data_IF_776510996617
#
_entry.id   IF_776510996617
#
_cell.length_a   1.000
_cell.length_b   1.000
_cell.length_c   1.000
_cell.angle_alpha   90.00
_cell.angle_beta   90.00
_cell.angle_gamma   90.00
#
_symmetry.space_group_name_H-M   'P 1'
#
loop_
_entity.id
_entity.type
_entity.pdbx_description
1 polymer ?
#
# COMPACT_ATOMS: atom_id res chain seq x y z
N UNK A 1 9.65 32.50 34.17
CA UNK A 1 10.77 32.59 34.20
C UNK A 1 11.14 32.16 32.38
N UNK A 2 12.01 33.09 31.60
CA UNK A 2 12.03 32.49 30.15
C UNK A 2 12.93 31.49 30.24
N UNK A 3 12.74 30.46 29.03
CA UNK A 3 13.66 29.15 28.52
C UNK A 3 15.16 29.86 27.88
N UNK A 4 15.81 28.66 28.06
CA UNK A 4 17.09 29.53 27.28
C UNK A 4 17.09 29.44 25.95
N UNK A 5 17.99 30.57 25.12
CA UNK A 5 18.11 30.79 23.91
C UNK A 5 19.55 29.93 24.21
N UNK A 6 19.69 28.80 22.94
CA UNK A 6 20.52 27.83 22.41
C UNK A 6 21.27 29.11 21.04
N UNK A 7 22.45 29.00 21.56
CA UNK A 7 22.92 30.02 19.80
C UNK A 7 24.25 28.74 19.33
N UNK A 8 24.02 28.44 17.87
CA UNK A 8 24.88 28.20 17.53
C UNK A 8 25.43 28.56 16.21
N UNK A 9 27.12 29.17 16.10
CA UNK A 9 27.67 30.02 15.15
C UNK A 9 28.69 28.90 14.32
N UNK A 10 28.04 29.41 12.83
CA UNK A 10 28.24 28.35 11.60
C UNK A 10 28.86 29.46 10.96
N UNK A 11 29.99 29.93 11.05
CA UNK A 11 31.26 30.70 9.77
C UNK A 11 31.31 29.53 8.30
N UNK A 12 30.68 30.15 7.37
CA UNK A 12 31.64 30.20 5.99
C UNK A 12 32.08 30.91 5.26
N UNK A 13 32.83 30.64 4.25
CA UNK A 13 33.96 31.02 3.99
C UNK A 13 33.84 32.43 2.49
N UNK A 14 32.65 32.71 2.76
CA UNK A 14 31.76 33.89 1.78
C UNK A 14 31.45 34.69 2.75
N UNK A 15 32.06 35.55 3.42
CA UNK A 15 31.59 36.81 4.06
C UNK A 15 29.83 37.18 3.96
N UNK A 16 28.72 36.63 3.82
CA UNK A 16 27.33 36.98 4.10
C UNK A 16 27.18 36.93 5.54
N UNK A 17 27.35 37.81 6.47
CA UNK A 17 25.85 37.66 7.72
C UNK A 17 24.49 37.09 7.35
N UNK A 18 24.19 35.36 7.20
CA UNK A 18 22.96 35.05 7.64
C UNK A 18 22.48 35.39 9.12
N UNK A 19 21.93 36.46 9.26
CA UNK A 19 21.13 36.75 10.35
C UNK A 19 20.22 35.25 10.58
N UNK A 20 20.44 34.82 11.65
CA UNK A 20 19.70 33.38 12.45
C UNK A 20 18.46 33.81 12.31
N UNK A 21 17.38 33.29 11.39
CA UNK A 21 16.13 33.07 11.80
C UNK A 21 15.93 32.13 13.39
N UNK A 22 15.11 33.43 14.39
CA UNK A 22 14.86 32.37 15.62
C UNK A 22 13.50 32.36 14.97
N UNK A 23 12.81 31.11 15.54
CA UNK A 23 11.71 30.23 14.90
C UNK A 23 11.10 30.01 16.56
N UNK A 24 9.59 30.13 16.38
CA UNK A 24 8.56 29.82 18.10
C UNK A 24 8.35 28.55 17.37
N UNK A 25 8.01 27.89 18.56
CA UNK A 25 7.72 26.49 18.44
C UNK A 25 6.00 26.13 19.08
N UNK A 26 5.23 25.81 18.79
CA UNK A 26 4.20 25.88 19.95
C UNK A 26 3.16 25.13 19.31
N UNK A 27 2.11 24.56 19.26
CA UNK A 27 0.65 24.33 19.02
C UNK A 27 -0.33 25.19 18.23
N UNK A 28 -1.10 24.38 17.21
CA UNK A 28 -2.23 25.87 16.30
C UNK A 28 -3.56 25.45 17.20
N UNK A 29 -3.96 26.71 18.06
CA UNK A 29 -5.42 25.94 18.63
C UNK A 29 -6.02 25.60 18.69
N UNK A 30 -6.58 25.47 17.13
CA UNK A 30 -7.65 25.13 16.26
C UNK A 30 -7.67 23.95 15.32
N UNK A 31 -6.49 23.18 15.67
CA UNK A 31 -5.88 21.65 15.18
C UNK A 31 -5.56 21.30 15.66
N UNK A 32 -4.45 21.54 16.66
CA UNK A 32 -3.76 20.75 17.84
C UNK A 32 -2.39 20.57 17.16
N UNK A 33 -1.84 20.79 16.01
CA UNK A 33 -0.75 20.37 15.29
C UNK A 33 0.55 21.44 15.51
N UNK A 34 2.00 20.51 15.66
CA UNK A 34 2.95 21.31 15.66
C UNK A 34 3.25 22.18 14.95
N UNK A 35 3.56 23.17 15.06
CA UNK A 35 4.26 24.69 14.34
C UNK A 35 5.47 25.36 14.59
N UNK A 36 5.67 25.51 13.15
CA UNK A 36 7.32 26.44 13.68
C UNK A 36 7.51 27.11 12.72
N UNK A 37 7.08 28.46 13.36
CA UNK A 37 7.19 29.65 12.63
C UNK A 37 7.81 30.60 12.45
N UNK A 38 8.95 31.27 11.85
CA UNK A 38 9.62 32.45 12.22
C UNK A 38 9.14 33.62 12.98
N UNK A 39 10.02 33.77 14.22
CA UNK A 39 9.26 34.69 15.28
C UNK A 39 9.60 36.24 14.85
N UNK A 40 9.84 36.81 13.82
CA UNK A 40 9.32 37.75 13.04
C UNK A 40 8.14 38.01 12.49
N UNK A 41 7.38 36.77 12.34
CA UNK A 41 5.82 36.54 11.73
C UNK A 41 5.02 37.26 12.67
N UNK A 42 4.13 38.96 12.47
CA UNK A 42 2.90 39.36 13.36
C UNK A 42 1.75 38.21 13.08
N UNK A 43 1.64 37.65 12.00
CA UNK A 43 0.65 36.61 11.75
C UNK A 43 1.04 35.48 10.63
N UNK A 44 0.29 34.59 10.97
CA UNK A 44 0.76 33.37 9.43
C UNK A 44 -0.67 32.80 9.72
N UNK A 45 -0.83 31.31 8.63
CA UNK A 45 -1.78 30.90 8.62
C UNK A 45 -1.53 29.03 8.84
N UNK A 46 -2.10 28.40 9.95
CA UNK A 46 -1.67 27.25 9.81
C UNK A 46 -1.92 26.65 8.89
N UNK A 47 -0.53 25.84 8.29
CA UNK A 47 -0.75 25.41 7.03
C UNK A 47 -1.27 23.68 6.98
N UNK A 48 -1.98 23.32 8.57
CA UNK A 48 -2.80 21.99 8.37
C UNK A 48 -4.33 22.61 8.20
N UNK A 49 -4.75 23.24 9.15
CA UNK A 49 -6.56 23.99 9.26
C UNK A 49 -6.46 24.98 8.30
N UNK A 50 -5.93 25.46 8.03
CA UNK A 50 -5.95 27.27 7.34
C UNK A 50 -6.17 28.18 7.96
N UNK A 51 -6.55 28.03 9.34
CA UNK A 51 -6.46 28.84 10.87
C UNK A 51 -5.36 30.07 10.19
N UNK A 52 -5.63 31.41 10.36
CA UNK A 52 -5.60 32.93 10.88
C UNK A 52 -4.72 32.66 12.18
N UNK A 53 -3.67 33.11 12.50
CA UNK A 53 -2.95 32.87 13.94
C UNK A 53 -2.11 33.98 13.99
N UNK A 54 -1.55 34.25 15.61
CA UNK A 54 -0.53 35.18 16.13
C UNK A 54 0.54 34.34 16.96
N UNK A 55 1.73 34.28 16.41
CA UNK A 55 2.41 34.12 17.36
C UNK A 55 2.44 33.88 19.26
N UNK A 56 1.27 34.49 19.46
CA UNK A 56 1.05 34.47 20.92
C UNK A 56 -0.13 33.78 21.03
N UNK A 57 -0.55 33.18 19.75
CA UNK A 57 -1.57 32.01 19.82
C UNK A 57 -1.62 30.61 20.35
N UNK A 58 -0.24 30.39 19.53
CA UNK A 58 0.51 28.96 19.71
C UNK A 58 0.84 29.01 21.42
N UNK A 59 -0.04 27.66 21.41
CA UNK A 59 0.20 26.83 22.73
C UNK A 59 1.25 26.20 22.50
N UNK A 60 1.72 25.90 24.33
CA UNK A 60 2.64 25.25 24.94
C UNK A 60 2.83 23.66 24.55
N UNK A 61 1.66 23.74 25.03
CA UNK A 61 0.95 22.17 24.52
C UNK A 61 -0.03 22.38 23.33
N UNK A 62 -0.34 21.13 22.68
CA UNK A 62 -1.19 20.61 21.83
C UNK A 62 -2.62 21.04 22.71
N UNK A 63 -3.58 21.52 21.71
CA UNK A 63 -4.90 22.31 22.57
C UNK A 63 -5.64 21.26 22.34
N UNK A 64 -5.96 20.60 23.94
CA UNK A 64 -6.70 19.34 24.11
C UNK A 64 -7.80 20.04 22.93
N UNK A 65 -7.82 18.83 21.68
CA UNK A 65 -8.66 18.87 20.74
C UNK A 65 -9.49 18.00 21.17
N UNK A 66 -10.54 18.40 21.88
CA UNK A 66 -11.50 18.25 22.89
C UNK A 66 -11.55 16.75 23.44
N UNK A 67 -10.61 16.17 24.47
CA UNK A 67 -10.77 14.90 24.48
C UNK A 67 -11.99 14.48 24.64
N UNK A 68 -12.20 13.25 24.05
CA UNK A 68 -13.58 12.50 23.79
C UNK A 68 -13.93 11.92 25.12
N UNK A 69 -14.62 12.24 25.70
CA UNK A 69 -15.07 11.58 26.92
C UNK A 69 -14.69 9.68 27.09
N UNK A 70 -13.37 8.99 27.56
CA UNK A 70 -13.61 7.53 27.81
C UNK A 70 -14.54 6.48 27.29
N UNK A 71 -16.23 7.23 28.03
CA UNK A 71 -17.37 6.15 27.24
C UNK A 71 -17.50 6.74 26.00
N UNK A 72 -17.39 7.81 25.54
CA UNK A 72 -17.62 8.27 23.92
C UNK A 72 -16.76 7.32 23.29
N UNK A 73 -15.56 7.29 23.53
CA UNK A 73 -14.34 6.89 22.96
C UNK A 73 -14.58 5.31 22.66
N UNK A 74 -14.87 4.77 23.96
CA UNK A 74 -15.27 3.49 24.16
C UNK A 74 -16.20 2.94 22.51
N UNK A 75 -17.38 4.28 23.03
CA UNK A 75 -18.50 3.43 22.24
C UNK A 75 -18.34 4.09 20.76
N UNK A 76 -17.88 4.98 20.33
CA UNK A 76 -16.68 5.07 18.99
C UNK A 76 -15.68 3.59 18.49
N UNK A 77 -15.43 2.83 19.09
CA UNK A 77 -14.45 2.28 19.00
C UNK A 77 -15.21 1.57 18.70
N UNK A 78 -15.95 0.68 19.36
CA UNK A 78 -16.75 -0.47 19.29
C UNK A 78 -17.51 -0.06 18.39
N UNK A 79 -18.23 1.07 17.95
CA UNK A 79 -19.21 1.31 16.38
C UNK A 79 -18.12 0.67 15.45
N UNK A 80 -16.72 1.75 15.17
CA UNK A 80 -15.35 1.30 14.83
C UNK A 80 -15.51 0.02 13.96
N UNK A 81 -15.02 -1.28 15.35
CA UNK A 81 -14.70 -2.63 15.15
C UNK A 81 -15.89 -2.64 14.44
N UNK A 82 -17.51 -3.03 14.72
CA UNK A 82 -18.38 -3.56 13.95
C UNK A 82 -18.19 -3.12 12.79
N UNK A 83 -17.90 -2.03 12.11
CA UNK A 83 -18.26 -1.52 11.24
C UNK A 83 -16.61 -2.36 10.11
N UNK A 84 -15.88 -1.96 10.73
CA UNK A 84 -14.45 -2.26 9.58
C UNK A 84 -14.46 -3.49 8.94
N UNK A 85 -15.10 -4.75 9.49
CA UNK A 85 -15.44 -5.99 8.33
C UNK A 85 -15.94 -5.55 7.49
N UNK A 86 -16.82 -4.14 6.88
CA UNK A 86 -17.42 -4.31 6.08
C UNK A 86 -16.72 -3.91 4.86
N UNK A 87 -15.59 -3.02 5.36
CA UNK A 87 -14.71 -2.62 4.44
C UNK A 87 -13.80 -3.66 3.62
N UNK A 88 -14.21 -5.09 3.93
CA UNK A 88 -13.80 -6.32 3.13
C UNK A 88 -14.91 -6.91 2.47
N UNK A 89 -15.70 -6.87 3.00
CA UNK A 89 -16.99 -7.33 2.59
C UNK A 89 -17.60 -6.94 1.43
N UNK A 90 -17.84 -5.85 1.33
CA UNK A 90 -18.28 -4.97 0.56
C UNK A 90 -17.40 -4.53 -0.81
N UNK A 91 -16.12 -5.28 -0.82
CA UNK A 91 -14.81 -5.45 -2.27
C UNK A 91 -14.49 -6.94 -2.19
N UNK A 92 -15.47 -7.72 -1.57
CA UNK A 92 -15.18 -9.49 -2.31
C UNK A 92 -15.37 -9.14 -4.04
N UNK A 93 -14.33 -9.92 -4.63
CA UNK A 93 -14.44 -9.85 -5.99
C UNK A 93 -13.56 -8.75 -6.53
N UNK A 94 -12.85 -7.81 -5.87
CA UNK A 94 -11.86 -6.79 -6.22
C UNK A 94 -10.81 -7.06 -6.64
N UNK A 95 -9.99 -8.29 -6.31
CA UNK A 95 -9.19 -9.10 -6.80
C UNK A 95 -9.11 -8.91 -8.69
N UNK A 96 -10.26 -9.07 -8.85
CA UNK A 96 -10.29 -8.95 -10.32
C UNK A 96 -10.01 -7.86 -11.06
N UNK A 97 -10.22 -6.59 -10.23
CA UNK A 97 -10.34 -5.06 -10.73
C UNK A 97 -8.45 -4.74 -10.18
N UNK A 98 -7.43 -5.73 -10.19
CA UNK A 98 -6.16 -5.54 -9.66
C UNK A 98 -5.62 -5.17 -11.10
N UNK A 99 -6.32 -4.25 -12.07
CA UNK A 99 -5.78 -4.31 -13.20
C UNK A 99 -5.21 -3.17 -13.51
N UNK A 100 -4.65 -2.43 -14.32
CA UNK A 100 -4.14 -1.26 -15.20
C UNK A 100 -5.21 0.19 -15.14
N UNK A 101 -6.63 -1.00 -15.84
CA UNK A 101 -7.58 -0.12 -16.27
C UNK A 101 -8.59 0.34 -15.33
N UNK A 102 -8.51 -0.44 -13.75
CA UNK A 102 -9.46 -0.34 -13.22
C UNK A 102 -8.93 -0.23 -11.65
N UNK A 103 -7.87 -0.18 -11.01
CA UNK A 103 -7.29 -0.73 -9.77
C UNK A 103 -7.32 0.77 -9.26
N UNK A 104 -7.48 1.73 -9.99
CA UNK A 104 -7.30 3.20 -9.08
C UNK A 104 -8.54 3.82 -8.84
N UNK A 105 -9.86 3.24 -9.89
CA UNK A 105 -10.91 3.86 -9.60
C UNK A 105 -11.51 2.64 -8.48
N UNK A 106 -11.06 1.16 -8.19
CA UNK A 106 -11.34 0.41 -7.46
C UNK A 106 -11.12 0.73 -6.02
N UNK A 107 -9.55 1.01 -5.86
CA UNK A 107 -8.91 1.71 -4.91
C UNK A 107 -9.40 2.92 -4.27
N UNK A 108 -10.28 3.76 -4.86
CA UNK A 108 -11.18 5.18 -4.57
C UNK A 108 -12.22 4.38 -4.20
N UNK A 109 -12.91 3.87 -4.24
CA UNK A 109 -13.77 3.37 -3.57
C UNK A 109 -13.79 2.17 -2.53
N UNK A 110 -12.63 1.99 -2.21
CA UNK A 110 -12.17 0.87 -0.63
C UNK A 110 -11.61 2.15 0.12
N UNK A 111 -10.97 3.22 -0.46
CA UNK A 111 -10.48 4.30 -0.02
C UNK A 111 -11.54 5.21 0.98
N UNK A 112 -12.64 5.58 -0.02
CA UNK A 112 -14.03 6.30 0.48
C UNK A 112 -14.49 5.50 1.59
N UNK A 113 -14.36 4.35 1.36
CA UNK A 113 -15.42 3.22 2.69
C UNK A 113 -14.33 3.24 3.77
N UNK A 114 -13.57 3.19 3.59
CA UNK A 114 -12.27 2.94 4.96
C UNK A 114 -11.95 4.12 5.79
N UNK A 115 -12.01 5.12 5.07
CA UNK A 115 -11.62 6.66 5.69
C UNK A 115 -12.42 6.88 6.62
N UNK A 116 -13.64 6.78 6.54
CA UNK A 116 -14.70 7.62 8.10
C UNK A 116 -14.32 6.35 8.64
N UNK A 117 -14.86 4.98 8.83
CA UNK A 117 -14.63 3.92 10.01
C UNK A 117 -13.16 4.47 10.53
N UNK A 118 -12.36 4.11 9.48
CA UNK A 118 -10.70 4.27 10.48
C UNK A 118 -10.35 5.04 11.29
N UNK A 119 -11.00 6.58 10.60
CA UNK A 119 -11.05 8.06 10.92
C UNK A 119 -11.08 7.80 12.95
N UNK A 120 -12.96 7.33 12.82
CA UNK A 120 -13.25 7.27 14.43
C UNK A 120 -12.68 6.12 15.05
N UNK A 121 -12.02 5.00 14.61
CA UNK A 121 -11.14 4.19 15.50
C UNK A 121 -10.53 5.27 15.46
N UNK A 122 -9.00 5.61 14.90
CA UNK A 122 -8.05 6.28 15.40
C UNK A 122 -8.64 7.63 16.75
N UNK A 123 -9.23 7.96 16.29
CA UNK A 123 -9.51 9.18 17.35
C UNK A 123 -10.19 8.83 18.29
N UNK A 124 -10.71 7.81 18.45
CA UNK A 124 -11.45 6.57 19.71
C UNK A 124 -9.79 5.86 20.73
N UNK A 125 -8.96 5.74 19.69
CA UNK A 125 -7.65 5.02 20.45
C UNK A 125 -6.65 6.38 20.67
N UNK A 126 -6.95 7.49 20.01
CA UNK A 126 -5.89 8.75 20.54
C UNK A 126 -6.21 9.06 21.50
N UNK A 127 -7.76 8.48 22.28
CA UNK A 127 -8.34 9.54 23.53
C UNK A 127 -8.02 8.41 24.10
N UNK A 128 -7.05 7.41 24.52
CA UNK A 128 -7.07 6.40 25.27
C UNK A 128 -5.46 5.95 25.39
N UNK A 129 -4.44 6.93 25.54
CA UNK A 129 -3.04 6.78 25.04
C UNK A 129 -2.18 5.87 25.86
N UNK A 130 -2.95 5.52 26.88
CA UNK A 130 -1.90 4.50 27.60
C UNK A 130 -2.69 3.23 27.34
N UNK A 131 -3.32 3.12 26.78
CA UNK A 131 -4.26 1.66 26.17
C UNK A 131 -4.35 1.63 24.56
N UNK A 132 -3.03 2.31 23.78
CA UNK A 132 -3.16 2.39 22.09
C UNK A 132 -2.87 1.36 22.01
N UNK A 133 -1.53 0.51 22.53
CA UNK A 133 -1.39 -0.76 21.50
C UNK A 133 -2.49 -1.84 21.83
N UNK A 134 -3.08 -2.20 22.73
CA UNK A 134 -4.16 -3.15 23.56
C UNK A 134 -5.74 -2.88 22.43
N UNK A 135 -5.92 -1.32 22.37
CA UNK A 135 -7.00 -1.43 21.90
C UNK A 135 -6.90 -1.36 20.24
N UNK A 136 -5.53 -1.31 19.32
CA UNK A 136 -5.21 -2.25 18.25
C UNK A 136 -5.21 -3.64 17.93
N UNK A 137 -4.45 -4.21 18.64
CA UNK A 137 -4.49 -5.26 18.96
C UNK A 137 -6.25 -6.00 19.20
N UNK A 138 -6.80 -5.47 20.61
CA UNK A 138 -8.31 -5.59 20.15
C UNK A 138 -9.33 -5.87 19.11
N UNK A 139 -8.32 -4.45 18.83
CA UNK A 139 -9.34 -3.94 17.58
C UNK A 139 -9.26 -4.95 15.85
N UNK A 140 -7.84 -5.11 15.64
CA UNK A 140 -7.21 -6.17 14.63
C UNK A 140 -7.67 -7.65 14.63
N UNK A 141 -7.98 -8.00 16.66
CA UNK A 141 -8.61 -9.58 16.62
C UNK A 141 -10.19 -9.93 16.28
N UNK A 142 -10.40 -8.43 16.64
CA UNK A 142 -12.30 -8.55 16.69
C UNK A 142 -12.48 -8.09 14.99
N UNK A 143 -11.72 -7.54 14.20
CA UNK A 143 -12.00 -7.50 13.03
C UNK A 143 -12.02 -9.14 12.08
N UNK A 144 -10.78 -9.73 12.31
CA UNK A 144 -10.48 -10.90 12.15
C UNK A 144 -11.45 -12.26 12.04
N UNK A 145 -11.88 -12.00 13.63
CA UNK A 145 -12.61 -12.98 14.11
C UNK A 145 -14.24 -12.31 13.84
N UNK A 146 -14.69 -11.47 12.93
CA UNK A 146 -15.69 -11.70 12.32
C UNK A 146 -15.53 -11.86 10.90
N UNK A 147 -14.24 -11.78 10.18
CA UNK A 147 -14.48 -12.78 9.38
C UNK A 147 -14.27 -13.92 9.04
N UNK A 148 -13.55 -14.66 10.39
CA UNK A 148 -13.30 -15.97 10.09
C UNK A 148 -15.01 -16.34 10.07
N UNK A 149 -16.24 -15.75 10.97
CA UNK A 149 -17.36 -16.43 10.83
C UNK A 149 -18.19 -16.30 9.61
N UNK A 150 -17.86 -15.60 8.31
CA UNK A 150 -18.02 -15.42 7.06
C UNK A 150 -17.09 -16.66 6.36
N UNK A 151 -15.96 -17.09 6.79
CA UNK A 151 -15.34 -18.06 6.24
C UNK A 151 -15.58 -19.23 6.30
N UNK A 152 -16.43 -19.53 8.00
CA UNK A 152 -16.86 -20.51 8.12
C UNK A 152 -17.82 -21.09 8.13
N UNK A 153 -18.76 -20.48 7.23
CA UNK A 153 -20.21 -20.51 6.51
C UNK A 153 -19.69 -20.76 5.33
N UNK A 154 -18.67 -20.60 4.23
CA UNK A 154 -18.53 -20.72 3.32
C UNK A 154 -17.85 -21.72 2.91
N UNK A 155 -18.62 -22.79 1.61
CA UNK A 155 -18.37 -23.76 1.95
C UNK A 155 -16.82 -24.26 1.23
N UNK A 156 -15.66 -23.13 0.45
CA UNK A 156 -14.53 -22.97 -0.07
C UNK A 156 -14.02 -21.74 1.46
N UNK A 157 -13.67 -22.56 2.81
CA UNK A 157 -13.00 -21.96 3.33
C UNK A 157 -11.73 -21.26 3.44
N UNK A 158 -10.91 -22.04 2.74
CA UNK A 158 -9.44 -21.47 2.40
C UNK A 158 -9.87 -20.33 1.06
N UNK A 159 -10.55 -20.40 -0.22
CA UNK A 159 -10.57 -19.89 -0.56
C UNK A 159 -11.11 -18.80 -0.56
N UNK A 160 -12.00 -18.47 0.53
CA UNK A 160 -12.50 -17.12 1.05
C UNK A 160 -11.81 -16.65 1.69
N UNK A 161 -10.94 -17.75 2.65
CA UNK A 161 -10.06 -16.29 3.20
C UNK A 161 -8.80 -15.80 2.63
N UNK A 162 -8.18 -16.32 1.55
CA UNK A 162 -7.57 -16.04 0.44
C UNK A 162 -7.98 -14.77 -0.22
N UNK A 163 -9.26 -14.96 -0.94
CA UNK A 163 -9.33 -14.02 -1.35
C UNK A 163 -9.57 -12.72 -0.74
N UNK A 164 -10.35 -12.68 0.98
CA UNK A 164 -10.07 -11.55 1.70
C UNK A 164 -8.67 -11.25 1.90
N UNK A 165 -7.73 -11.91 2.19
CA UNK A 165 -6.52 -11.51 2.21
C UNK A 165 -5.99 -10.95 1.21
N UNK A 166 -6.49 -11.54 -0.20
CA UNK A 166 -5.83 -10.48 -0.93
C UNK A 166 -6.57 -8.74 -1.05
N UNK A 167 -7.45 -8.87 -1.05
CA UNK A 167 -8.40 -7.42 -0.58
C UNK A 167 -7.74 -6.43 0.37
N UNK A 168 -7.41 -7.25 1.90
CA UNK A 168 -6.91 -6.51 2.84
C UNK A 168 -5.72 -6.38 2.34
N UNK A 169 -4.44 -6.85 1.69
CA UNK A 169 -3.14 -6.57 1.61
C UNK A 169 -3.20 -5.36 0.39
N UNK A 170 -4.04 -5.92 -0.49
CA UNK A 170 -3.65 -4.83 -1.67
C UNK A 170 -4.96 -3.40 -1.90
N UNK A 171 -5.60 -3.57 -0.74
CA UNK A 171 -6.44 -2.67 -0.91
C UNK A 171 -6.79 -2.10 0.35
N UNK A 172 -6.83 -2.48 1.51
CA UNK A 172 -7.32 -1.91 2.78
C UNK A 172 -6.22 -1.61 3.47
N UNK A 173 -5.22 -2.40 3.91
CA UNK A 173 -4.01 -1.78 4.64
C UNK A 173 -3.10 -0.42 3.76
N UNK A 174 -2.94 -0.37 2.18
CA UNK A 174 -2.58 0.49 1.40
C UNK A 174 -3.57 1.83 1.92
N UNK A 175 -4.95 1.38 1.47
CA UNK A 175 -5.79 2.94 2.07
C UNK A 175 -5.70 3.14 3.60
N UNK A 176 -5.85 2.72 4.70
CA UNK A 176 -5.39 3.08 6.23
C UNK A 176 -3.57 3.93 5.90
N UNK A 177 -2.80 3.24 5.48
CA UNK A 177 -1.91 3.69 5.67
C UNK A 177 -1.94 5.04 5.06
N UNK A 178 -2.55 4.83 4.11
CA UNK A 178 -2.71 6.31 2.99
C UNK A 178 -3.25 7.47 3.85
N UNK A 179 -4.22 6.91 5.07
CA UNK A 179 -4.65 7.73 5.62
C UNK A 179 -3.70 9.30 6.77
N UNK A 180 -2.61 8.08 6.12
CA UNK A 180 -1.15 8.86 7.74
C UNK A 180 -1.61 9.61 8.81
N UNK A 181 -2.71 8.97 9.71
CA UNK A 181 -3.70 9.09 10.85
C UNK A 181 -2.22 7.99 11.79
N UNK A 182 -2.41 9.12 13.31
CA UNK A 182 -1.52 8.45 14.24
C UNK A 182 -1.47 6.98 14.17
N UNK A 183 -2.66 6.47 14.25
CA UNK A 183 -2.51 4.78 14.57
C UNK A 183 -2.41 4.02 13.29
N UNK A 184 -2.39 4.81 12.65
CA UNK A 184 -2.55 3.92 10.86
C UNK A 184 -1.24 2.55 10.84
N UNK A 185 0.15 3.21 10.53
CA UNK A 185 0.77 2.31 10.79
C UNK A 185 0.92 0.85 11.89
N UNK A 186 0.26 1.53 12.90
CA UNK A 186 0.60 0.46 13.92
C UNK A 186 -0.42 -0.34 14.06
N UNK A 187 -1.96 0.28 13.50
CA UNK A 187 -2.99 -1.13 13.34
C UNK A 187 -2.82 -2.27 12.34
N UNK A 188 -2.11 -1.17 11.13
CA UNK A 188 -2.13 -2.74 9.97
C UNK A 188 -0.70 -3.89 10.32
N UNK A 189 0.17 -2.90 11.11
CA UNK A 189 1.20 -4.02 12.16
C UNK A 189 0.48 -5.05 12.93
N UNK A 190 -0.58 -4.81 14.07
CA UNK A 190 -1.16 -5.19 14.80
C UNK A 190 -1.74 -6.31 14.02
N UNK A 191 -3.02 -5.66 13.02
CA UNK A 191 -3.38 -6.79 12.15
C UNK A 191 -2.69 -7.95 11.15
N UNK A 192 -1.22 -7.23 11.05
CA UNK A 192 -0.54 -8.42 9.84
C UNK A 192 0.34 -9.46 11.25
N UNK A 193 0.32 -8.95 12.18
CA UNK A 193 1.01 -9.91 13.50
C UNK A 193 -0.25 -10.41 13.76
N UNK A 194 -1.13 -10.31 13.76
CA UNK A 194 -2.67 -11.41 14.88
C UNK A 194 -2.92 -12.18 13.37
N UNK A 195 -2.98 -11.84 11.97
CA UNK A 195 -3.32 -12.78 11.15
C UNK A 195 -2.24 -13.87 10.90
N UNK A 196 -0.61 -13.82 11.22
CA UNK A 196 0.29 -14.45 10.56
C UNK A 196 0.42 -15.35 12.21
N UNK A 197 0.02 -14.87 13.83
CA UNK A 197 -0.59 -15.79 14.31
C UNK A 197 -2.05 -16.78 14.20
N UNK A 198 -2.73 -16.62 13.57
CA UNK A 198 -4.02 -17.33 13.06
C UNK A 198 -3.04 -18.32 11.59
N UNK A 199 -2.27 -17.90 10.88
CA UNK A 199 -2.27 -18.35 9.74
C UNK A 199 -0.84 -18.32 9.74
N UNK A 200 0.17 -18.84 9.65
CA UNK A 200 1.51 -18.58 9.83
C UNK A 200 2.11 -19.67 8.31
N UNK A 201 1.12 -20.54 7.64
CA UNK A 201 1.32 -20.89 6.27
C UNK A 201 1.34 -19.96 5.17
N UNK A 202 0.52 -18.67 5.63
CA UNK A 202 -0.46 -17.64 4.24
C UNK A 202 -0.48 -16.92 5.27
N UNK A 203 0.83 -15.97 5.52
CA UNK A 203 0.94 -14.52 6.21
C UNK A 203 0.74 -13.34 4.57
N UNK A 204 0.92 -12.44 4.67
CA UNK A 204 0.62 -11.83 3.80
C UNK A 204 1.62 -10.11 4.29
N UNK A 205 1.97 -9.38 3.17
CA UNK A 205 2.84 -8.22 3.51
C UNK A 205 1.90 -6.98 3.37
N UNK A 206 2.25 -6.07 4.13
CA UNK A 206 1.78 -4.73 4.20
C UNK A 206 1.69 -4.15 2.67
N UNK A 207 0.75 -3.89 2.41
CA UNK A 207 0.98 -3.09 0.57
C UNK A 207 0.91 -1.89 0.84
N UNK A 208 1.57 -1.54 -0.03
CA UNK A 208 1.56 0.42 -0.03
C UNK A 208 1.25 0.94 -1.27
N UNK A 209 0.34 1.80 -1.25
CA UNK A 209 -0.46 2.56 -2.41
C UNK A 209 0.20 3.06 -3.41
N UNK A 210 1.34 3.75 -3.41
CA UNK A 210 2.59 4.73 -3.67
C UNK A 210 3.50 3.11 -4.94
N UNK A 211 3.50 2.58 -4.50
CA UNK A 211 4.22 1.10 -5.06
C UNK A 211 3.64 0.83 -5.61
N UNK A 212 2.31 -0.14 -5.24
CA UNK A 212 1.10 -0.64 -6.49
C UNK A 212 1.10 0.39 -7.37
N UNK A 213 0.53 1.58 -6.99
CA UNK A 213 -0.27 2.32 -7.99
C UNK A 213 0.86 2.77 -9.28
N UNK A 214 2.33 3.01 -9.51
CA UNK A 214 3.21 3.40 -9.54
C UNK A 214 3.25 1.80 -10.80
N UNK A 215 3.20 1.13 -10.00
CA UNK A 215 3.22 -0.04 -11.06
C UNK A 215 2.71 -0.49 -11.84
N UNK A 216 1.32 0.20 -11.88
CA UNK A 216 0.25 0.24 -12.84
C UNK A 216 0.85 1.76 -13.95
N UNK A 217 0.88 2.72 -13.26
CA UNK A 217 1.04 4.44 -13.84
C UNK A 217 2.61 4.19 -15.00
N UNK A 218 3.31 3.25 -14.62
CA UNK A 218 4.78 3.32 -15.31
C UNK A 218 4.22 3.22 -16.65
N UNK A 219 4.60 4.16 -17.57
CA UNK A 219 4.62 4.06 -18.89
C UNK A 219 5.61 2.92 -19.51
N UNK A 220 5.61 1.90 -19.19
CA UNK A 220 6.69 0.95 -19.79
C UNK A 220 5.93 0.40 -20.89
N UNK A 221 6.73 1.43 -21.67
CA UNK A 221 6.85 0.88 -23.51
C UNK A 221 8.41 0.10 -23.23
N UNK A 222 8.50 -1.43 -23.16
CA UNK A 222 9.64 -2.06 -23.55
C UNK A 222 9.77 -3.06 -22.09
N UNK A 223 8.99 -3.03 -20.86
CA UNK A 223 9.34 -4.07 -19.73
C UNK A 223 8.31 -5.29 -19.97
N UNK A 224 8.85 -6.30 -19.57
CA UNK A 224 8.32 -7.60 -19.46
C UNK A 224 7.90 -7.75 -18.03
N UNK A 225 7.29 -7.27 -17.90
CA UNK A 225 6.64 -7.19 -16.37
C UNK A 225 7.03 -8.24 -15.37
N UNK A 226 6.48 -9.59 -15.96
CA UNK A 226 6.23 -10.77 -15.17
C UNK A 226 7.69 -11.39 -15.27
N UNK A 227 8.65 -11.39 -16.51
CA UNK A 227 9.97 -11.74 -17.23
C UNK A 227 10.87 -10.69 -16.02
N UNK A 228 10.27 -9.43 -16.02
CA UNK A 228 11.48 -8.57 -15.09
C UNK A 228 11.06 -9.28 -13.83
N UNK A 229 10.40 -9.17 -13.04
CA UNK A 229 10.40 -9.70 -11.89
C UNK A 229 10.84 -10.97 -11.58
N UNK A 230 10.76 -11.79 -12.35
CA UNK A 230 11.77 -12.98 -12.32
C UNK A 230 12.80 -12.53 -12.25
N UNK A 231 13.85 -12.11 -13.35
CA UNK A 231 14.90 -12.32 -13.12
C UNK A 231 15.61 -11.01 -11.84
N UNK A 232 15.06 -10.38 -11.59
CA UNK A 232 14.65 -9.21 -10.42
C UNK A 232 15.05 -10.35 -8.86
N UNK A 233 14.25 -11.30 -8.94
CA UNK A 233 14.02 -12.35 -7.57
C UNK A 233 15.22 -13.10 -7.86
N UNK A 234 15.54 -13.48 -9.31
CA UNK A 234 16.87 -14.09 -9.34
C UNK A 234 18.49 -13.05 -9.09
N UNK A 235 18.29 -12.27 -8.37
CA UNK A 235 19.18 -10.69 -8.83
C UNK A 235 19.94 -11.04 -10.40
N UNK A 236 19.60 -10.90 -11.14
CA UNK A 236 19.47 -10.47 -12.83
C UNK A 236 19.69 -9.71 -13.06
N UNK A 237 20.72 -8.46 -13.54
CA UNK A 237 20.25 -7.74 -13.81
C UNK A 237 19.45 -7.22 -15.28
N UNK A 238 18.92 -5.73 -15.43
CA UNK A 238 17.73 -5.71 -15.95
C UNK A 238 18.31 -5.98 -18.00
N UNK A 239 19.35 -6.14 -18.22
CA UNK A 239 19.68 -6.09 -19.22
C UNK A 239 20.62 -7.54 -19.12
N UNK A 240 20.21 -8.69 -18.59
CA UNK A 240 20.05 -9.76 -18.72
C UNK A 240 19.79 -10.55 -20.17
N UNK A 241 20.37 -11.64 -20.95
CA UNK A 241 20.65 -12.68 -21.86
C UNK A 241 19.24 -12.94 -22.24
N UNK A 242 18.12 -13.65 -21.22
CA UNK A 242 16.93 -13.35 -21.52
C UNK A 242 16.09 -12.36 -21.68
N UNK A 243 16.27 -11.29 -20.52
CA UNK A 243 15.43 -10.18 -20.61
C UNK A 243 15.57 -9.68 -21.89
N UNK A 244 16.55 -9.91 -22.74
CA UNK A 244 16.97 -8.99 -23.93
C UNK A 244 16.45 -9.86 -24.86
N UNK A 245 16.21 -11.39 -24.88
CA UNK A 245 15.69 -11.86 -26.00
C UNK A 245 14.13 -11.89 -26.19
N UNK A 246 13.82 -11.76 -24.82
CA UNK A 246 11.90 -11.85 -24.49
C UNK A 246 11.46 -10.29 -24.85
N UNK A 247 12.02 -9.32 -25.07
CA UNK A 247 11.99 -7.99 -25.52
C UNK A 247 11.53 -8.04 -26.83
N UNK A 248 13.40 -8.27 -27.20
CA UNK A 248 13.64 -8.80 -29.30
C UNK A 248 12.19 -9.49 -29.50
N UNK A 249 12.06 -10.38 -28.77
CA UNK A 249 11.10 -11.43 -29.03
C UNK A 249 9.51 -10.65 -29.32
N UNK A 250 8.94 -10.15 -28.13
CA UNK A 250 7.66 -9.03 -28.30
C UNK A 250 7.87 -7.96 -29.18
N UNK A 251 9.17 -7.40 -29.81
CA UNK A 251 8.95 -6.32 -30.60
C UNK A 251 9.36 -6.46 -31.84
N UNK A 252 9.94 -7.64 -32.34
CA UNK A 252 10.24 -8.42 -33.79
C UNK A 252 9.36 -8.96 -33.95
N UNK A 253 8.38 -10.23 -33.73
CA UNK A 253 7.70 -11.23 -33.45
C UNK A 253 6.27 -11.16 -32.99
N UNK A 254 6.12 -10.89 -31.88
CA UNK A 254 5.02 -10.76 -31.47
C UNK A 254 4.49 -9.58 -32.13
N UNK A 255 4.69 -8.39 -32.32
CA UNK A 255 3.96 -7.40 -32.99
C UNK A 255 3.71 -7.53 -34.48
N UNK A 256 3.90 -8.27 -35.22
CA UNK A 256 4.19 -8.62 -36.29
C UNK A 256 2.66 -10.24 -36.54
N UNK A 257 2.13 -10.85 -35.40
CA UNK A 257 1.20 -11.49 -35.85
C UNK A 257 0.07 -10.82 -35.49
N UNK A 258 -1.31 -11.50 -36.25
CA UNK A 258 -2.57 -10.63 -36.48
C UNK A 258 -3.04 -10.64 -34.77
N UNK A 259 -3.09 -11.66 -34.59
CA UNK A 259 -3.50 -10.79 -32.55
C UNK A 259 -2.51 -10.51 -32.05
N UNK A 260 -1.19 -9.89 -32.34
CA UNK A 260 0.54 -9.58 -31.49
C UNK A 260 -0.16 -8.48 -30.56
N UNK A 261 -0.90 -7.60 -31.37
CA UNK A 261 -0.86 -5.91 -30.87
C UNK A 261 -1.90 -6.49 -29.47
N UNK A 262 -3.03 -7.56 -29.60
CA UNK A 262 -3.87 -7.47 -28.68
C UNK A 262 -3.30 -8.13 -27.43
N UNK A 263 -2.87 -9.14 -27.78
CA UNK A 263 -2.10 -9.62 -26.93
C UNK A 263 -0.62 -9.02 -25.49
N UNK A 264 -0.28 -8.53 -26.09
CA UNK A 264 0.49 -6.93 -26.13
C UNK A 264 -0.16 -5.93 -24.76
N UNK A 265 -1.39 -5.28 -25.23
CA UNK A 265 -2.05 -4.59 -24.47
C UNK A 265 -3.02 -5.29 -23.34
N UNK A 266 -3.61 -6.80 -23.42
CA UNK A 266 -3.92 -7.40 -22.57
C UNK A 266 -3.02 -7.79 -21.32
N UNK A 267 -1.85 -8.09 -21.53
CA UNK A 267 -0.54 -8.07 -20.92
C UNK A 267 -0.11 -7.41 -19.79
N UNK A 268 -0.41 -5.85 -20.75
CA UNK A 268 0.67 -4.67 -20.23
C UNK A 268 -1.07 -4.52 -18.51
N UNK A 269 -1.75 -4.38 -19.22
CA UNK A 269 -3.38 -4.39 -18.23
C UNK A 269 -2.97 -5.26 -17.03
N UNK A 270 -3.01 -6.85 -17.26
CA UNK A 270 -3.18 -7.37 -16.34
C UNK A 270 -1.53 -7.70 -15.20
N UNK A 271 -0.71 -7.67 -16.07
CA UNK A 271 0.88 -8.44 -15.69
C UNK A 271 1.60 -7.30 -14.05
N UNK A 272 1.23 -5.97 -14.12
CA UNK A 272 1.22 -5.35 -13.16
C UNK A 272 0.41 -5.70 -11.81
N UNK A 273 -0.92 -6.33 -12.09
CA UNK A 273 -1.48 -7.16 -10.60
C UNK A 273 -1.08 -8.33 -10.57
N UNK A 274 -0.90 -8.92 -11.62
CA UNK A 274 -0.30 -10.35 -11.13
C UNK A 274 1.10 -9.89 -10.47
N UNK A 275 1.81 -9.42 -11.27
CA UNK A 275 3.33 -9.58 -9.95
C UNK A 275 3.20 -8.70 -8.85
N UNK A 276 1.83 -7.78 -8.52
CA UNK A 276 1.53 -7.11 -7.44
C UNK A 276 1.11 -8.36 -6.44
N UNK A 277 0.21 -9.48 -6.77
CA UNK A 277 -0.23 -10.33 -5.70
C UNK A 277 0.80 -11.29 -5.56
N UNK A 278 1.70 -11.45 -6.53
CA UNK A 278 3.09 -12.48 -6.04
C UNK A 278 3.66 -12.13 -4.98
N UNK A 279 3.94 -10.61 -5.45
CA UNK A 279 5.05 -9.62 -4.11
C UNK A 279 4.41 -9.69 -2.44
N UNK A 280 2.66 -9.31 -2.58
CA UNK A 280 2.38 -9.42 -1.51
C UNK A 280 2.15 -10.92 -0.76
N UNK A 281 2.42 -12.11 -1.94
CA UNK A 281 2.44 -13.33 -0.93
C UNK A 281 3.60 -14.18 -0.27
N UNK A 282 2.89 -14.99 0.36
CA UNK A 282 4.10 -15.45 1.36
C UNK A 282 5.11 -16.34 0.41
N UNK A 283 4.61 -16.94 -0.68
CA UNK A 283 5.19 -18.11 -1.39
C UNK A 283 5.74 -17.16 -2.52
N UNK A 284 5.82 -16.07 -2.50
CA UNK A 284 6.82 -15.05 -3.32
C UNK A 284 7.98 -15.94 -4.33
N UNK A 285 8.79 -16.37 -3.62
CA UNK A 285 10.07 -17.06 -4.18
C UNK A 285 10.21 -18.36 -4.76
N UNK A 286 9.10 -19.08 -3.93
CA UNK A 286 8.75 -20.30 -4.44
C UNK A 286 7.98 -19.93 -6.15
N UNK A 287 7.22 -19.08 -5.97
CA UNK A 287 6.26 -18.96 -7.10
C UNK A 287 6.63 -18.34 -7.93
N UNK A 288 7.91 -17.07 -7.92
CA UNK A 288 8.82 -16.97 -8.97
C UNK A 288 9.86 -18.11 -9.65
N UNK A 289 9.68 -19.11 -8.47
CA UNK A 289 10.67 -20.15 -9.11
C UNK A 289 10.10 -21.36 -10.05
N UNK A 290 8.94 -21.31 -9.67
CA UNK A 290 7.81 -22.22 -10.71
C UNK A 290 7.98 -21.35 -12.10
N UNK A 291 7.44 -20.22 -11.85
CA UNK A 291 7.04 -19.59 -13.14
C UNK A 291 8.78 -19.69 -14.34
N UNK A 292 9.59 -19.90 -13.29
CA UNK A 292 10.37 -19.62 -14.22
C UNK A 292 10.75 -20.93 -14.70
N UNK A 293 10.24 -21.95 -13.83
CA UNK A 293 11.26 -23.21 -14.08
C UNK A 293 10.17 -24.16 -15.22
N UNK A 294 8.65 -23.64 -15.17
CA UNK A 294 7.62 -24.09 -15.83
C UNK A 294 7.68 -23.75 -17.27
N UNK A 295 7.79 -22.03 -17.19
CA UNK A 295 7.16 -21.20 -18.33
C UNK A 295 8.34 -20.70 -19.03
N UNK A 296 9.61 -19.87 -18.07
CA UNK A 296 9.71 -18.83 -18.62
C UNK A 296 11.71 -19.09 -19.51
N UNK A 297 12.25 -20.52 -18.59
CA UNK A 297 12.93 -21.12 -19.45
C UNK A 297 12.67 -22.27 -20.67
N UNK A 298 11.63 -22.82 -20.74
CA UNK A 298 11.14 -23.76 -21.90
C UNK A 298 10.71 -22.40 -23.19
N UNK A 299 10.01 -21.33 -22.75
CA UNK A 299 10.58 -20.04 -23.52
C UNK A 299 11.36 -19.34 -24.16
N UNK A 300 12.74 -19.46 -22.90
CA UNK A 300 13.67 -19.05 -23.38
C UNK A 300 14.51 -20.15 -24.29
N UNK A 301 14.02 -21.25 -24.42
CA UNK A 301 15.09 -22.17 -25.08
C UNK A 301 13.62 -22.18 -26.46
N UNK A 302 12.89 -22.34 -26.64
CA UNK A 302 12.15 -21.98 -27.63
C UNK A 302 12.72 -21.16 -28.38
N UNK A 303 13.07 -19.73 -27.99
CA UNK A 303 13.69 -18.24 -28.26
C UNK A 303 15.04 -18.75 -29.30
N UNK A 304 16.11 -19.30 -28.47
CA UNK A 304 17.00 -19.65 -29.04
C UNK A 304 17.27 -20.47 -30.33
N UNK A 305 16.47 -21.91 -30.26
CA UNK A 305 15.94 -22.73 -30.93
C UNK A 305 14.83 -21.78 -32.30
N UNK A 306 14.99 -20.85 -31.98
CA UNK A 306 14.28 -20.45 -33.42
C UNK A 306 12.70 -20.44 -33.43
N UNK A 307 12.24 -21.04 -32.24
CA UNK A 307 10.70 -21.56 -32.81
C UNK A 307 9.65 -20.55 -32.07
N UNK A 308 9.81 -19.29 -32.42
CA UNK A 308 8.85 -18.37 -31.81
C UNK A 308 7.54 -18.58 -31.71
N UNK A 309 6.74 -19.72 -32.68
CA UNK A 309 5.28 -19.75 -32.51
C UNK A 309 5.01 -20.30 -31.16
N UNK A 310 6.21 -21.48 -30.98
CA UNK A 310 5.86 -22.29 -29.60
C UNK A 310 6.16 -21.29 -28.37
N UNK A 311 6.92 -20.36 -28.69
CA UNK A 311 7.45 -19.53 -27.27
C UNK A 311 5.89 -18.48 -27.16
N UNK A 312 5.44 -18.10 -28.17
CA UNK A 312 4.34 -17.36 -28.23
C UNK A 312 3.28 -17.96 -27.13
N UNK A 313 2.67 -19.17 -27.63
CA UNK A 313 1.67 -20.24 -27.36
C UNK A 313 2.29 -20.42 -26.18
N UNK A 314 3.21 -20.76 -25.42
CA UNK A 314 3.47 -21.09 -24.18
C UNK A 314 3.34 -19.48 -23.09
N UNK A 315 4.16 -18.60 -23.53
CA UNK A 315 4.01 -17.63 -22.70
C UNK A 315 2.45 -16.49 -22.87
N UNK A 316 1.59 -17.23 -23.62
CA UNK A 316 0.41 -16.73 -23.62
C UNK A 316 -0.44 -17.57 -22.52
N UNK A 317 -0.29 -18.68 -22.40
CA UNK A 317 -0.43 -20.15 -21.53
C UNK A 317 -0.42 -19.52 -20.19
N UNK A 318 0.99 -19.13 -20.11
CA UNK A 318 1.61 -18.77 -18.62
C UNK A 318 0.91 -17.49 -18.03
N UNK A 319 1.14 -16.67 -19.21
CA UNK A 319 -0.13 -15.30 -18.73
C UNK A 319 -1.64 -15.39 -18.01
N UNK A 320 -2.08 -16.59 -18.83
CA UNK A 320 -3.50 -17.14 -18.94
C UNK A 320 -3.62 -18.04 -17.31
N UNK A 321 -2.60 -18.83 -16.99
CA UNK A 321 -2.78 -19.34 -16.10
C UNK A 321 -2.84 -18.63 -14.89
N UNK A 322 -1.46 -17.30 -14.60
CA UNK A 322 -1.12 -16.35 -13.45
C UNK A 322 -2.35 -15.89 -13.53
N UNK A 323 -2.81 -15.34 -14.41
CA UNK A 323 -4.12 -14.60 -14.30
C UNK A 323 -5.14 -15.22 -13.58
N UNK A 324 -5.64 -16.40 -14.11
CA UNK A 324 -6.21 -17.07 -13.54
C UNK A 324 -6.37 -17.71 -12.04
N UNK A 325 -4.74 -17.63 -11.59
CA UNK A 325 -4.55 -17.59 -10.06
C UNK A 325 -4.47 -16.89 -9.24
N UNK A 326 -3.92 -15.52 -9.98
CA UNK A 326 -4.17 -14.24 -8.80
C UNK A 326 -5.13 -13.10 -9.65
N UNK A 327 -6.03 -13.27 -10.53
CA UNK A 327 -6.70 -12.36 -10.56
C UNK A 327 -8.21 -12.83 -11.29
N UNK A 328 -8.59 -14.02 -10.67
CA UNK A 328 -10.30 -14.33 -10.78
C UNK A 328 -10.50 -14.73 -9.55
#
# INVERSE_FOLDING_TARGET
>A
LPLPVVRREFYTKAGIFMSEQEFLSGFCPKCGESLKVPAKLSQFSCMYCGARLTADELLDKPADSGSIAPEEALQRLDAAKKQLPGCVRSFRGYQKKITKGEFEAAFSDVYAMTEPVFRSLDEAVCAMPDETDARLLESANAFLDELELDWAANRNRNGARDDDKMVIAIFLVPAIRKLELPTSEAFCKALQAEWVRRYPKTPFYLGDYEAISTGFRKKLFGLCFITTAVCEELGKPDDCEELTAFRAFRDGYLKTCPDGEALIREYYDIAPGIVTCINLASDRHETYREIRDTWLAPCYDDLQNGRMADCKERYTQMVRTLESRFLS
#
